data_IF_685719209410
#
_entry.id   IF_685719209410
#
_cell.length_a   1.000
_cell.length_b   1.000
_cell.length_c   1.000
_cell.angle_alpha   90.00
_cell.angle_beta   90.00
_cell.angle_gamma   90.00
#
_symmetry.space_group_name_H-M   'P 1'
#
loop_
_entity.id
_entity.type
_entity.pdbx_description
1 polymer ?
#
# COMPACT_ATOMS: atom_id res chain seq x y z
N UNK A 1 34.03 26.15 -14.95
CA UNK A 1 36.14 25.55 -14.51
C UNK A 1 35.99 24.34 -15.06
N UNK A 2 36.88 24.20 -16.36
CA UNK A 2 37.57 23.30 -17.08
C UNK A 2 38.34 22.13 -16.41
N UNK A 3 38.02 21.17 -15.39
CA UNK A 3 38.81 20.32 -15.31
C UNK A 3 39.76 19.93 -16.26
N UNK A 4 41.13 19.94 -15.79
CA UNK A 4 42.13 19.65 -16.79
C UNK A 4 42.20 18.22 -17.57
N UNK A 5 42.01 18.10 -18.77
CA UNK A 5 42.22 16.87 -19.59
C UNK A 5 43.20 15.63 -19.28
N UNK A 6 44.08 15.84 -18.34
CA UNK A 6 45.46 14.97 -17.80
C UNK A 6 45.26 14.87 -16.81
N UNK A 7 44.29 14.64 -15.82
CA UNK A 7 43.73 13.99 -14.69
C UNK A 7 43.45 12.44 -15.02
N UNK A 8 43.24 12.00 -16.32
CA UNK A 8 42.84 10.58 -16.77
C UNK A 8 43.60 10.04 -17.31
N UNK A 9 44.52 9.03 -17.20
CA UNK A 9 45.56 8.40 -18.19
C UNK A 9 44.67 7.24 -19.19
N UNK A 10 43.17 7.14 -18.72
CA UNK A 10 42.27 6.21 -19.53
C UNK A 10 42.01 7.04 -20.89
N UNK A 11 41.55 8.40 -20.15
CA UNK A 11 41.12 8.94 -21.70
C UNK A 11 42.11 8.78 -23.02
N UNK A 12 43.18 8.40 -23.03
CA UNK A 12 44.13 7.97 -23.97
C UNK A 12 43.63 6.48 -24.69
N UNK A 13 43.30 5.91 -23.72
CA UNK A 13 42.66 4.37 -24.09
C UNK A 13 41.22 4.68 -24.53
N UNK A 14 40.72 5.37 -24.20
CA UNK A 14 38.97 5.38 -24.99
C UNK A 14 39.14 6.02 -26.55
N UNK A 15 40.55 7.07 -26.77
CA UNK A 15 40.26 7.58 -27.75
C UNK A 15 40.59 6.60 -28.99
N UNK A 16 41.58 5.76 -28.62
CA UNK A 16 42.22 4.09 -29.05
C UNK A 16 41.30 3.47 -30.17
N UNK A 17 40.22 3.20 -28.94
CA UNK A 17 38.82 2.06 -29.29
C UNK A 17 38.18 2.62 -30.40
N UNK A 18 37.93 1.29 -31.59
CA UNK A 18 37.26 1.50 -33.14
C UNK A 18 35.78 1.88 -32.64
N UNK A 19 35.41 2.59 -33.62
CA UNK A 19 34.05 2.76 -33.22
C UNK A 19 32.86 2.43 -33.09
N UNK A 20 32.80 0.92 -34.15
CA UNK A 20 32.43 -0.22 -33.47
C UNK A 20 31.72 -0.85 -32.12
N UNK A 21 33.45 -0.81 -31.34
CA UNK A 21 33.75 -1.03 -30.16
C UNK A 21 33.28 0.10 -29.35
N UNK A 22 33.83 1.27 -29.85
CA UNK A 22 33.28 2.64 -28.93
C UNK A 22 31.53 2.42 -28.39
N UNK A 23 30.72 2.00 -30.35
CA UNK A 23 29.02 2.35 -29.72
C UNK A 23 28.65 1.08 -29.08
N UNK A 24 29.08 0.31 -28.67
CA UNK A 24 28.61 -0.51 -28.34
C UNK A 24 29.19 -0.92 -26.71
N UNK A 25 30.01 -0.55 -26.01
CA UNK A 25 30.71 -0.44 -24.43
C UNK A 25 31.16 0.79 -24.18
N UNK A 26 31.07 1.86 -24.62
CA UNK A 26 31.48 2.80 -24.16
C UNK A 26 29.82 4.12 -24.28
N UNK A 27 29.13 4.27 -25.90
CA UNK A 27 28.56 4.93 -25.55
C UNK A 27 27.18 4.83 -24.57
N UNK A 28 26.86 3.66 -24.04
CA UNK A 28 25.86 2.93 -23.25
C UNK A 28 26.09 4.45 -22.06
N UNK A 29 27.29 4.06 -21.65
CA UNK A 29 27.77 4.24 -20.20
C UNK A 29 28.03 6.35 -20.53
N UNK A 30 28.90 6.74 -21.74
CA UNK A 30 29.02 7.68 -21.26
C UNK A 30 28.54 8.87 -22.31
N UNK A 31 27.89 9.60 -22.09
CA UNK A 31 27.28 10.86 -23.11
C UNK A 31 28.96 12.44 -23.19
N UNK A 32 29.57 11.80 -24.06
CA UNK A 32 30.63 13.12 -24.31
C UNK A 32 30.02 14.59 -24.52
N UNK A 33 28.34 14.14 -24.97
CA UNK A 33 27.98 15.49 -25.85
C UNK A 33 26.88 15.88 -24.13
N UNK A 34 26.59 15.33 -23.56
CA UNK A 34 25.81 16.10 -22.26
C UNK A 34 27.00 15.85 -21.74
N UNK A 35 28.12 15.68 -21.22
CA UNK A 35 28.90 15.25 -20.00
C UNK A 35 28.70 14.62 -19.02
N UNK A 36 27.73 13.35 -19.27
CA UNK A 36 26.93 12.66 -18.47
C UNK A 36 28.25 11.48 -18.59
N UNK A 37 27.96 10.79 -17.49
CA UNK A 37 28.52 9.32 -17.22
C UNK A 37 27.40 8.60 -16.42
N UNK A 38 26.93 7.08 -17.11
CA UNK A 38 25.93 6.32 -16.27
C UNK A 38 27.42 4.79 -15.30
N UNK A 39 26.89 5.09 -14.16
CA UNK A 39 27.29 3.70 -13.27
C UNK A 39 26.28 2.51 -13.11
N UNK A 40 26.28 1.77 -13.38
CA UNK A 40 24.88 0.51 -13.48
C UNK A 40 25.73 -0.48 -12.13
N UNK A 41 24.67 -0.60 -11.16
CA UNK A 41 24.77 -0.87 -10.20
C UNK A 41 23.68 -2.24 -9.81
N UNK A 42 23.75 -3.60 -10.16
CA UNK A 42 23.07 -4.87 -9.89
C UNK A 42 22.97 -5.01 -8.53
N UNK A 43 21.77 -4.79 -8.16
CA UNK A 43 21.46 -5.45 -6.75
C UNK A 43 20.71 -7.00 -6.73
N UNK A 44 20.88 -7.27 -5.71
CA UNK A 44 20.45 -8.66 -5.31
C UNK A 44 19.20 -8.57 -4.88
N UNK A 45 17.98 -8.66 -5.81
CA UNK A 45 16.48 -8.54 -5.08
C UNK A 45 16.17 -9.65 -3.81
N UNK A 46 16.38 -10.89 -3.72
CA UNK A 46 16.11 -11.53 -3.19
C UNK A 46 16.96 -11.97 -1.86
N UNK A 47 17.81 -10.86 -1.47
CA UNK A 47 17.84 -10.65 -0.07
C UNK A 47 16.35 -10.45 1.10
N UNK A 48 16.74 -11.50 1.83
CA UNK A 48 15.33 -11.58 2.63
C UNK A 48 15.33 -10.05 3.61
N UNK A 49 16.31 -9.10 3.93
CA UNK A 49 16.19 -8.33 4.89
C UNK A 49 16.99 -6.89 4.21
N UNK A 50 16.61 -6.68 2.67
CA UNK A 50 16.80 -6.17 1.81
C UNK A 50 15.55 -4.40 1.80
N UNK A 51 16.19 -3.30 3.14
CA UNK A 51 15.50 -2.24 3.07
C UNK A 51 15.46 -1.22 1.77
N UNK A 52 15.33 -1.40 0.80
CA UNK A 52 15.00 -0.56 -0.43
C UNK A 52 15.57 0.68 -0.19
N UNK A 53 14.47 1.44 0.37
CA UNK A 53 14.43 3.23 1.12
C UNK A 53 15.29 3.55 1.53
N UNK A 54 15.81 2.58 3.00
CA UNK A 54 17.35 2.93 3.27
C UNK A 54 18.43 2.80 2.74
N UNK A 55 18.71 1.55 1.76
CA UNK A 55 19.76 1.79 0.99
C UNK A 55 19.64 2.80 -0.26
N UNK A 56 18.46 3.31 -0.79
CA UNK A 56 18.32 4.19 -1.58
C UNK A 56 18.72 5.99 -1.00
N UNK A 57 17.87 5.80 0.50
CA UNK A 57 18.57 7.16 1.44
C UNK A 57 19.52 7.18 1.70
N UNK A 58 20.89 6.11 1.93
CA UNK A 58 22.30 5.97 1.78
C UNK A 58 23.13 6.19 0.76
N UNK A 59 22.60 5.56 -0.29
CA UNK A 59 23.46 6.13 -1.17
C UNK A 59 23.29 7.41 -1.43
N UNK A 60 22.08 7.87 -1.79
CA UNK A 60 21.78 9.65 -1.82
C UNK A 60 22.75 10.22 -0.94
N UNK A 61 22.86 10.14 0.53
CA UNK A 61 23.72 10.50 1.40
C UNK A 61 24.99 10.44 1.24
N UNK A 62 25.39 9.01 1.10
CA UNK A 62 27.24 8.65 0.97
C UNK A 62 27.51 9.89 -0.46
N UNK A 63 26.73 9.86 -1.63
CA UNK A 63 26.85 10.68 -2.60
C UNK A 63 27.20 12.39 -2.37
N UNK A 64 26.19 12.70 -1.47
CA UNK A 64 26.49 14.18 -1.30
C UNK A 64 27.40 14.15 0.09
N UNK A 65 27.74 13.48 0.88
CA UNK A 65 28.51 13.70 2.00
C UNK A 65 29.98 13.09 1.59
N UNK A 66 29.91 12.30 1.00
CA UNK A 66 31.64 11.67 0.61
C UNK A 66 32.36 11.93 -0.73
N UNK A 67 31.52 12.46 -1.71
CA UNK A 67 31.66 12.95 -2.94
C UNK A 67 31.47 14.21 -3.27
N UNK A 68 30.90 15.04 -2.11
CA UNK A 68 30.64 16.24 -2.24
C UNK A 68 30.04 16.70 -3.27
N UNK A 69 28.82 16.03 -4.15
CA UNK A 69 28.19 16.06 -5.02
C UNK A 69 26.92 16.67 -4.81
N UNK A 70 26.75 17.92 -5.81
CA UNK A 70 25.01 18.74 -5.06
C UNK A 70 24.04 17.71 -6.29
N UNK A 71 22.57 18.17 -5.64
CA UNK A 71 21.18 17.43 -6.23
C UNK A 71 21.42 17.82 -8.06
N UNK A 72 21.87 18.50 -8.40
CA UNK A 72 21.70 18.90 -9.76
C UNK A 72 22.80 17.94 -10.43
N UNK A 73 24.24 17.63 -9.74
CA UNK A 73 25.08 17.07 -10.08
C UNK A 73 25.62 15.42 -10.58
N UNK A 74 24.04 14.98 -9.86
CA UNK A 74 23.95 13.39 -9.89
C UNK A 74 22.33 13.03 -10.14
N UNK A 75 22.17 12.03 -10.76
CA UNK A 75 20.52 11.47 -10.42
C UNK A 75 20.64 9.76 -10.56
N UNK A 76 20.05 9.61 -9.72
CA UNK A 76 19.80 7.72 -9.33
C UNK A 76 18.61 7.25 -10.08
N UNK A 77 18.70 6.51 -11.01
CA UNK A 77 17.46 6.15 -11.88
C UNK A 77 17.53 4.74 -11.95
N UNK A 78 16.52 3.80 -12.56
CA UNK A 78 16.42 2.70 -13.04
C UNK A 78 15.18 1.87 -12.05
N UNK A 79 15.06 0.78 -12.22
CA UNK A 79 13.44 -0.23 -11.89
C UNK A 79 13.63 -0.14 -10.54
N UNK A 80 14.40 -0.60 -9.57
CA UNK A 80 14.79 -0.18 -7.94
C UNK A 80 14.15 0.94 -7.81
N UNK A 81 14.67 2.16 -8.21
CA UNK A 81 14.16 3.13 -8.02
C UNK A 81 12.89 3.51 -8.04
N UNK A 82 12.11 3.28 -9.10
CA UNK A 82 10.45 3.32 -9.63
C UNK A 82 10.20 2.53 -8.65
N UNK A 83 10.04 1.30 -8.69
CA UNK A 83 9.63 0.28 -7.46
C UNK A 83 9.35 1.09 -6.49
N UNK A 84 10.69 1.54 -5.25
CA UNK A 84 10.59 1.94 -4.06
C UNK A 84 9.52 3.27 -4.13
N UNK A 85 9.89 4.08 -5.35
CA UNK A 85 8.92 5.30 -4.94
C UNK A 85 7.33 4.72 -4.96
N UNK A 86 7.10 3.75 -6.25
CA UNK A 86 5.64 3.59 -6.49
C UNK A 86 5.40 2.76 -5.17
N UNK A 87 6.03 2.15 -4.04
CA UNK A 87 5.64 1.38 -3.19
C UNK A 87 5.45 2.45 -1.56
N UNK A 88 6.76 3.32 -1.78
CA UNK A 88 5.91 4.41 -0.90
C UNK A 88 5.32 5.35 -1.37
N UNK A 89 4.62 5.55 -2.34
CA UNK A 89 3.73 6.48 -2.86
C UNK A 89 2.37 5.90 -2.83
N UNK A 90 2.40 4.65 -2.59
CA UNK A 90 0.90 3.47 -2.26
C UNK A 90 0.71 3.91 -1.30
N UNK A 91 2.11 3.40 0.00
CA UNK A 91 1.92 3.53 1.17
C UNK A 91 1.07 4.67 1.98
N UNK A 92 1.56 5.96 1.36
CA UNK A 92 1.20 7.15 1.90
C UNK A 92 0.00 7.41 1.34
N UNK A 93 -0.47 7.23 0.23
CA UNK A 93 -1.98 7.44 -0.24
C UNK A 93 -2.58 6.54 0.11
N UNK A 94 -2.43 5.40 0.55
CA UNK A 94 -3.23 4.02 1.44
C UNK A 94 -3.68 5.41 2.02
N UNK A 95 -2.76 5.46 3.11
CA UNK A 95 -2.85 6.35 4.68
C UNK A 95 -3.85 7.14 4.74
N UNK A 96 -3.53 7.79 3.71
CA UNK A 96 -4.41 9.31 3.76
C UNK A 96 -5.67 8.80 2.84
N UNK A 97 -5.98 8.16 2.17
CA UNK A 97 -7.01 7.76 1.59
C UNK A 97 -7.62 7.02 2.67
N UNK A 98 -6.87 5.97 3.63
CA UNK A 98 -8.20 5.22 4.41
C UNK A 98 -8.77 6.18 5.46
N UNK A 99 -7.88 7.31 6.37
CA UNK A 99 -8.25 8.46 6.59
C UNK A 99 -9.46 9.25 6.51
N UNK A 100 -9.64 9.49 5.23
CA UNK A 100 -10.43 10.47 4.72
C UNK A 100 -11.70 9.66 4.84
N UNK A 101 -11.74 8.12 4.04
CA UNK A 101 -12.77 7.33 4.02
C UNK A 101 -13.42 7.23 4.80
N UNK A 102 -12.82 6.85 6.43
CA UNK A 102 -12.87 6.52 7.41
C UNK A 102 -13.90 7.88 7.83
N UNK A 103 -13.20 9.67 7.92
CA UNK A 103 -13.39 10.61 8.22
C UNK A 103 -15.22 10.84 7.27
N UNK A 104 -15.14 10.38 6.02
CA UNK A 104 -16.20 10.59 5.07
C UNK A 104 -17.67 9.86 5.84
N UNK A 105 -17.19 8.20 6.39
CA UNK A 105 -18.15 7.35 6.83
C UNK A 105 -18.55 7.45 8.09
N UNK A 106 -17.64 8.70 8.97
CA UNK A 106 -17.90 9.14 10.28
C UNK A 106 -19.23 9.84 10.46
N UNK A 107 -19.14 11.21 9.35
CA UNK A 107 -19.74 11.99 8.72
C UNK A 107 -21.19 11.38 8.40
N UNK A 108 -21.13 10.77 7.32
CA UNK A 108 -22.23 9.86 7.07
C UNK A 108 -22.95 9.31 8.27
N UNK A 109 -22.55 8.57 9.33
CA UNK A 109 -23.38 8.37 10.27
C UNK A 109 -23.89 9.38 11.13
N UNK A 110 -22.91 10.66 11.27
CA UNK A 110 -23.42 11.50 11.97
C UNK A 110 -25.08 12.11 11.32
N UNK A 111 -24.81 12.29 10.09
CA UNK A 111 -26.12 12.97 9.30
C UNK A 111 -27.22 11.61 9.38
N UNK A 112 -26.98 10.53 8.80
CA UNK A 112 -27.63 9.29 9.18
C UNK A 112 -28.68 8.99 10.65
N UNK A 113 -28.02 9.10 11.47
CA UNK A 113 -28.26 8.59 12.58
C UNK A 113 -28.51 10.30 13.94
N UNK A 114 -28.06 11.08 13.27
CA UNK A 114 -28.84 12.40 14.12
C UNK A 114 -27.81 12.46 15.56
N UNK A 115 -27.28 11.49 15.43
CA UNK A 115 -26.56 11.19 17.08
C UNK A 115 -25.03 10.73 17.33
N UNK A 116 -24.42 11.88 17.56
CA UNK A 116 -22.93 11.65 17.90
C UNK A 116 -22.45 10.18 18.46
N UNK A 117 -23.21 10.16 19.59
CA UNK A 117 -22.69 8.61 20.00
C UNK A 117 -22.87 7.53 19.27
N UNK A 118 -24.17 7.49 18.72
CA UNK A 118 -24.41 6.41 17.68
C UNK A 118 -23.40 6.60 16.20
N UNK A 119 -22.98 7.71 16.01
CA UNK A 119 -21.98 7.45 14.84
C UNK A 119 -21.23 6.83 15.19
N UNK A 120 -20.39 7.32 16.45
CA UNK A 120 -18.96 6.69 17.14
C UNK A 120 -19.15 5.46 17.25
N UNK A 121 -20.52 5.16 17.94
CA UNK A 121 -20.39 3.57 17.71
C UNK A 121 -20.80 2.76 16.72
N UNK A 122 -21.02 3.45 16.13
CA UNK A 122 -20.85 2.17 14.38
C UNK A 122 -19.71 2.39 13.53
N UNK A 123 -18.47 3.67 14.16
CA UNK A 123 -17.41 3.49 13.23
C UNK A 123 -16.50 3.07 14.07
N UNK A 124 -16.74 3.20 15.53
CA UNK A 124 -15.08 1.85 15.90
C UNK A 124 -15.34 0.30 15.44
N UNK A 125 -16.25 -0.50 15.37
CA UNK A 125 -15.82 -2.02 14.58
C UNK A 125 -15.22 -1.95 13.31
N UNK A 126 -15.63 -0.95 12.72
CA UNK A 126 -15.18 -0.54 11.60
C UNK A 126 -13.48 -0.23 11.27
N UNK A 127 -13.20 0.57 11.88
CA UNK A 127 -11.89 0.67 12.75
C UNK A 127 -10.80 -0.46 12.97
N UNK A 128 -11.63 -1.09 13.96
CA UNK A 128 -11.06 -2.39 14.52
C UNK A 128 -10.70 -3.74 13.41
N UNK A 129 -11.56 -3.54 12.29
CA UNK A 129 -11.68 -4.46 10.88
C UNK A 129 -10.44 -4.67 10.20
N UNK A 130 -10.90 -2.91 9.83
CA UNK A 130 -9.33 -2.95 9.40
C UNK A 130 -8.03 -2.65 9.63
N UNK A 131 -8.33 -2.32 11.06
CA UNK A 131 -6.59 -2.33 11.86
C UNK A 131 -6.74 -3.59 11.86
N UNK A 132 -7.05 -4.50 11.89
CA UNK A 132 -6.71 -5.77 12.46
C UNK A 132 -6.43 -7.01 11.60
N UNK A 133 -7.46 -6.09 10.13
CA UNK A 133 -6.41 -7.15 8.68
C UNK A 133 -5.34 -6.25 8.53
N UNK A 134 -4.94 -5.05 8.69
CA UNK A 134 -3.95 -4.66 7.93
C UNK A 134 -2.36 -5.18 9.32
N UNK A 135 -2.89 -5.23 10.34
CA UNK A 135 -1.97 -5.39 11.18
C UNK A 135 -1.77 -6.82 11.31
N UNK A 136 -2.58 -7.91 10.89
CA UNK A 136 -2.43 -9.40 10.70
C UNK A 136 -1.77 -9.74 9.28
N UNK A 137 -1.52 -8.97 8.42
CA UNK A 137 -1.20 -9.18 6.93
C UNK A 137 0.51 -7.86 7.29
N UNK A 138 0.64 -7.35 8.16
CA UNK A 138 2.09 -7.14 8.89
C UNK A 138 2.69 -7.85 9.61
N UNK A 139 1.91 -8.70 10.53
CA UNK A 139 2.47 -9.77 11.49
C UNK A 139 3.08 -11.10 10.57
N UNK A 140 2.49 -11.35 9.50
CA UNK A 140 2.88 -12.31 8.78
C UNK A 140 3.90 -12.00 7.53
N UNK A 141 4.22 -10.59 8.06
CA UNK A 141 5.30 -10.62 6.86
C UNK A 141 5.17 -10.44 5.31
N UNK A 142 3.86 -10.42 5.16
CA UNK A 142 3.15 -10.36 3.55
C UNK A 142 3.80 -9.08 3.26
N UNK A 143 3.97 -8.35 2.09
CA UNK A 143 4.28 -7.53 1.49
C UNK A 143 2.96 -6.77 1.01
N UNK A 144 2.86 -5.13 1.54
CA UNK A 144 2.15 -4.55 0.75
C UNK A 144 1.78 -4.11 -0.38
N UNK A 145 1.26 -4.80 -1.55
CA UNK A 145 0.75 -5.08 -2.93
C UNK A 145 -0.59 -3.97 -3.03
N UNK A 146 -0.62 -3.94 -4.07
CA UNK A 146 -2.47 -3.01 -4.77
C UNK A 146 -3.49 -4.57 -4.12
N UNK A 147 -3.34 -5.92 -4.05
CA UNK A 147 -4.18 -6.12 -4.10
C UNK A 147 -4.34 -6.30 -2.26
N UNK A 148 -3.33 -6.35 -1.46
CA UNK A 148 -3.59 -6.32 0.26
C UNK A 148 -3.41 -5.37 0.13
N UNK A 149 -3.56 -3.70 -0.21
CA UNK A 149 -4.56 -2.83 0.18
C UNK A 149 -5.96 -3.20 -0.46
N UNK A 150 -6.50 -3.71 -1.15
CA UNK A 150 -8.12 -3.77 -1.60
C UNK A 150 -8.55 -4.24 -0.68
N UNK A 151 -7.92 -5.37 -0.05
CA UNK A 151 -8.54 -6.15 0.89
C UNK A 151 -9.19 -4.84 2.56
N UNK A 152 -8.43 -4.26 2.70
CA UNK A 152 -8.74 -3.23 4.01
C UNK A 152 -10.14 -2.40 3.38
N UNK A 153 -9.82 -1.55 2.05
CA UNK A 153 -11.18 -1.32 1.56
C UNK A 153 -11.90 -1.71 1.25
N UNK A 154 -12.63 -3.58 1.05
CA UNK A 154 -13.41 -4.08 0.93
C UNK A 154 -13.93 -4.43 2.18
N UNK A 155 -13.11 -4.79 3.05
CA UNK A 155 -13.24 -5.31 4.96
C UNK A 155 -14.23 -4.14 5.37
N UNK A 156 -13.48 -2.50 5.30
CA UNK A 156 -14.18 -1.34 5.28
C UNK A 156 -15.52 -1.39 4.95
N UNK A 157 -15.83 -1.59 3.38
CA UNK A 157 -17.30 -1.54 3.28
C UNK A 157 -18.19 -2.68 3.78
N UNK A 158 -17.98 -3.63 3.13
CA UNK A 158 -18.94 -4.64 4.21
C UNK A 158 -19.00 -4.09 5.65
N UNK A 159 -18.28 -4.28 5.85
CA UNK A 159 -18.67 -3.62 7.60
C UNK A 159 -19.22 -2.59 8.38
N UNK A 160 -19.16 -1.48 7.03
CA UNK A 160 -19.87 -0.20 6.98
C UNK A 160 -21.63 -0.48 7.17
N UNK A 161 -21.40 -1.24 6.02
CA UNK A 161 -22.96 -1.21 5.32
C UNK A 161 -23.70 -2.55 6.59
N UNK A 162 -23.00 -3.80 7.17
CA UNK A 162 -23.54 -4.10 8.34
C UNK A 162 -23.80 -3.50 9.20
N UNK A 163 -23.26 -2.27 9.96
CA UNK A 163 -23.24 -1.53 11.19
C UNK A 163 -24.63 -0.67 10.66
N UNK A 164 -24.25 -0.09 9.47
CA UNK A 164 -25.99 0.61 9.06
C UNK A 164 -27.17 0.20 9.70
N UNK A 165 -27.03 -1.38 8.72
CA UNK A 165 -28.51 -2.04 9.03
C UNK A 165 -28.46 -2.51 10.18
N UNK A 166 -27.47 -2.46 10.55
CA UNK A 166 -27.67 -2.96 12.62
C UNK A 166 -28.19 -2.22 13.28
N UNK A 167 -27.49 -0.97 13.44
CA UNK A 167 -27.82 0.23 14.24
C UNK A 167 -29.45 1.16 13.70
N UNK A 168 -29.75 1.13 12.43
CA UNK A 168 -30.65 1.33 12.17
C UNK A 168 -32.27 0.68 12.67
N UNK A 169 -32.23 -0.92 12.00
CA UNK A 169 -32.85 -1.63 12.88
C UNK A 169 -33.58 -1.35 14.21
N UNK A 170 -31.50 -1.70 15.03
CA UNK A 170 -32.00 -0.77 16.58
C UNK A 170 -32.85 0.13 16.94
N UNK A 171 -32.33 0.75 16.71
CA UNK A 171 -33.11 2.52 16.41
C UNK A 171 -34.70 1.96 16.07
N UNK A 172 -35.21 1.78 15.42
CA UNK A 172 -36.20 1.79 14.97
C UNK A 172 -37.17 0.95 15.68
N UNK A 173 -36.80 -0.62 16.57
CA UNK A 173 -37.29 -1.44 16.91
C UNK A 173 -37.25 -0.80 18.79
N UNK A 174 -36.17 -0.04 18.50
CA UNK A 174 -36.43 0.21 19.99
C UNK A 174 -37.27 1.77 20.60
N UNK A 175 -37.44 2.22 19.31
CA UNK A 175 -38.13 3.51 19.70
C UNK A 175 -40.09 2.58 19.90
N UNK A 176 -39.92 1.53 19.34
CA UNK A 176 -41.32 0.48 19.78
C UNK A 176 -41.35 0.24 20.93
N UNK A 177 -40.12 -0.94 21.16
CA UNK A 177 -39.83 -2.04 22.64
C UNK A 177 -40.12 -1.29 23.92
N UNK A 178 -39.04 0.38 23.62
CA UNK A 178 -38.69 0.73 24.70
C UNK A 178 -37.39 -0.37 25.81
N UNK A 179 -37.28 -1.03 25.23
CA UNK A 179 -36.61 -2.43 26.29
C UNK A 179 -35.28 -2.83 25.39
N UNK A 180 -34.29 -2.38 26.25
CA UNK A 180 -32.87 -2.93 25.53
C UNK A 180 -33.11 -4.18 25.63
N UNK A 181 -33.28 -5.40 26.28
CA UNK A 181 -32.38 -6.55 25.93
C UNK A 181 -33.61 -6.80 25.05
N UNK A 182 -34.99 -6.55 24.77
CA UNK A 182 -35.80 -7.73 23.83
C UNK A 182 -35.60 -7.16 22.76
N UNK A 183 -35.23 -5.30 22.40
CA UNK A 183 -34.24 -4.99 21.27
C UNK A 183 -33.64 -5.69 20.48
N UNK A 184 -32.37 -6.43 21.32
CA UNK A 184 -31.10 -6.57 21.06
C UNK A 184 -31.44 -8.04 20.54
N UNK A 185 -32.27 -9.29 21.37
CA UNK A 185 -32.53 -10.02 20.95
C UNK A 185 -33.30 -9.95 19.61
N UNK A 186 -34.02 -9.39 19.40
CA UNK A 186 -34.89 -8.71 18.13
C UNK A 186 -34.01 -8.56 17.08
N UNK A 187 -33.40 -7.87 17.07
CA UNK A 187 -32.16 -7.29 16.22
C UNK A 187 -31.29 -8.52 15.78
N UNK A 188 -30.56 -9.04 16.75
CA UNK A 188 -29.73 -10.19 16.82
C UNK A 188 -30.91 -11.71 15.99
N UNK A 189 -32.06 -11.94 16.19
CA UNK A 189 -32.93 -12.69 15.91
C UNK A 189 -33.28 -12.48 13.98
N UNK A 190 -33.38 -11.17 13.80
CA UNK A 190 -33.31 -10.64 12.67
C UNK A 190 -32.46 -10.24 11.55
N UNK A 191 -31.75 -9.26 11.87
CA UNK A 191 -30.83 -8.58 10.64
C UNK A 191 -29.33 -9.26 11.14
N UNK A 192 -29.33 -9.58 12.41
CA UNK A 192 -28.28 -10.21 13.03
C UNK A 192 -27.86 -11.82 12.00
N UNK A 193 -29.18 -12.64 11.70
CA UNK A 193 -29.24 -13.47 10.57
C UNK A 193 -29.26 -13.32 9.54
N UNK A 194 -29.08 -11.94 8.96
CA UNK A 194 -29.47 -11.29 7.64
C UNK A 194 -27.22 -11.44 7.55
N UNK A 195 -27.30 -10.28 7.99
CA UNK A 195 -25.56 -9.97 8.29
C UNK A 195 -24.65 -11.32 8.25
N UNK A 196 -24.72 -12.66 8.97
CA UNK A 196 -24.60 -13.62 8.65
C UNK A 196 -24.53 -14.60 8.10
N UNK A 197 -25.71 -14.53 7.19
CA UNK A 197 -25.56 -15.12 5.97
C UNK A 197 -25.29 -14.54 4.75
N UNK A 198 -24.98 -13.44 4.61
CA UNK A 198 -24.36 -12.50 3.90
C UNK A 198 -22.36 -12.79 3.92
N UNK A 199 -22.50 -12.69 5.14
CA UNK A 199 -20.90 -13.08 5.66
C UNK A 199 -20.41 -14.22 5.10
N UNK A 200 -21.31 -15.52 5.32
CA UNK A 200 -20.97 -16.72 4.96
C UNK A 200 -21.01 -16.52 3.30
N UNK A 201 -21.80 -16.04 2.69
CA UNK A 201 -22.07 -15.81 1.48
C UNK A 201 -20.36 -15.48 0.68
N UNK A 202 -20.24 -14.42 1.25
CA UNK A 202 -18.96 -13.63 0.85
C UNK A 202 -17.80 -14.34 1.10
N UNK A 203 -17.62 -14.88 2.46
CA UNK A 203 -16.67 -16.34 2.66
C UNK A 203 -16.47 -16.98 1.19
N UNK A 204 -17.61 -17.98 1.07
CA UNK A 204 -17.55 -18.75 -0.27
C UNK A 204 -16.96 -17.87 -1.25
N UNK A 205 -17.91 -16.64 -1.70
CA UNK A 205 -17.51 -15.90 -2.98
C UNK A 205 -15.39 -15.76 -3.16
N UNK A 206 -14.95 -15.47 -2.27
CA UNK A 206 -13.80 -15.15 -1.62
C UNK A 206 -12.82 -16.37 -1.96
N UNK A 207 -13.56 -17.29 -1.08
CA UNK A 207 -12.44 -18.76 -1.26
C UNK A 207 -12.40 -19.20 -2.81
N UNK A 208 -12.90 -19.06 -4.08
CA UNK A 208 -12.38 -19.51 -4.98
C UNK A 208 -11.58 -18.91 -5.45
N UNK A 209 -10.91 -17.46 -4.99
CA UNK A 209 -10.06 -16.85 -5.27
C UNK A 209 -8.64 -17.70 -4.63
N UNK A 210 -8.74 -17.84 -3.78
CA UNK A 210 -7.29 -19.24 -3.22
C UNK A 210 -7.46 -20.19 -4.12
N UNK A 211 -8.08 -20.65 -4.74
CA UNK A 211 -7.71 -21.74 -5.46
C UNK A 211 -7.38 -21.05 -7.63
N UNK A 212 -6.49 -19.98 -6.81
CA UNK A 212 -5.63 -19.19 -8.09
C UNK A 212 -4.48 -19.21 -8.30
N UNK A 213 -3.30 -19.41 -9.90
CA UNK A 213 -2.16 -19.71 -9.42
C UNK A 213 -1.24 -18.15 -8.83
N UNK A 214 -1.97 -17.14 -8.64
CA UNK A 214 -1.71 -16.23 -8.52
C UNK A 214 -1.41 -15.33 -7.05
N UNK A 215 -0.45 -15.04 -6.29
CA UNK A 215 -0.20 -15.14 -4.99
C UNK A 215 -1.16 -14.41 -4.62
N UNK A 216 -1.02 -12.66 -5.14
CA UNK A 216 -1.87 -11.88 -4.12
C UNK A 216 -3.50 -11.82 -4.19
N UNK A 217 -3.57 -13.00 -5.31
CA UNK A 217 -4.92 -13.02 -5.59
C UNK A 217 -5.30 -14.10 -4.01
N UNK A 218 -5.03 -14.91 -3.85
CA UNK A 218 -4.81 -16.39 -2.77
C UNK A 218 -4.97 -14.93 -1.20
N UNK A 219 -3.88 -14.20 -1.84
CA UNK A 219 -4.10 -13.41 -0.29
C UNK A 219 -5.45 -12.58 -0.16
N UNK A 220 -6.19 -11.80 -1.56
CA UNK A 220 -7.52 -11.39 -1.18
C UNK A 220 -8.68 -12.13 -0.30
N UNK A 221 -8.38 -13.54 -1.38
CA UNK A 221 -8.67 -14.04 -0.61
C UNK A 221 -9.47 -14.95 0.63
N UNK A 222 -7.67 -15.41 1.20
CA UNK A 222 -7.84 -15.98 2.10
C UNK A 222 -8.19 -14.56 3.61
N UNK A 223 -7.44 -13.33 3.01
CA UNK A 223 -7.31 -12.02 3.90
C UNK A 223 -8.80 -11.64 4.07
N UNK A 224 -9.82 -11.35 3.10
CA UNK A 224 -11.03 -10.95 3.01
C UNK A 224 -12.17 -12.26 3.85
N UNK A 225 -11.68 -13.58 3.27
CA UNK A 225 -12.37 -14.55 4.18
C UNK A 225 -12.34 -14.09 5.71
N UNK A 226 -11.51 -13.94 6.08
CA UNK A 226 -10.83 -14.06 7.72
C UNK A 226 -11.43 -12.54 7.96
N UNK A 227 -11.62 -11.65 7.65
CA UNK A 227 -12.31 -10.69 7.53
C UNK A 227 -13.34 -9.97 8.07
N UNK A 228 -14.04 -11.23 7.52
CA UNK A 228 -15.64 -11.66 7.67
C UNK A 228 -16.45 -12.36 8.57
#
# INVERSE_FOLDING_TARGET
>A
STLPLTLFPYTTLFRSIPDNIKKEIVDPYISIKDSEARISLRIKDSLDNLRRNDLLIKINSDLKNKLDLKDDEFKLGGVLILFNNLLQSLFKSQILTLGFVMLGIFIMFVILFKNLKLALIGVVPNFIAAFFILGLIGLLGIPLDMMTITIAAITIGIAVDNSIHYIYRFKEEYAKLRNYNSTLKLCHSTVGKAILNTSITIVFGFSILVMSNFIPTIYLGVFTGIAM
#
